data_IF_599317132315
#
_entry.id   IF_599317132315
#
_cell.length_a   1.000
_cell.length_b   1.000
_cell.length_c   1.000
_cell.angle_alpha   90.00
_cell.angle_beta   90.00
_cell.angle_gamma   90.00
#
_symmetry.space_group_name_H-M   'P 1'
#
loop_
_entity.id
_entity.type
_entity.pdbx_description
1 polymer ?
#
# COMPACT_ATOMS: atom_id res chain seq x y z
N UNK A 1 18.32 -13.23 -0.50
CA UNK A 1 17.62 -12.57 -1.40
C UNK A 1 16.46 -12.77 -0.63
N UNK A 2 15.87 -11.73 -0.04
CA UNK A 2 14.72 -11.74 0.54
C UNK A 2 13.35 -11.84 -0.20
N UNK A 3 12.91 -13.00 -0.55
CA UNK A 3 11.31 -12.93 -1.45
C UNK A 3 10.65 -12.10 -0.63
N UNK A 4 9.93 -11.04 -1.22
CA UNK A 4 9.07 -9.83 -0.53
C UNK A 4 7.82 -10.70 -0.10
N UNK A 5 8.08 -11.11 1.28
CA UNK A 5 6.56 -11.41 1.81
C UNK A 5 5.44 -10.01 2.11
N UNK A 6 4.26 -10.14 1.57
CA UNK A 6 3.16 -9.58 2.23
C UNK A 6 2.62 -9.94 3.57
N UNK A 7 3.05 -8.99 4.39
CA UNK A 7 2.25 -9.50 5.73
C UNK A 7 0.82 -9.57 5.68
N UNK A 8 -0.47 -10.21 5.86
CA UNK A 8 -1.72 -10.32 5.75
C UNK A 8 -2.69 -9.29 6.21
N UNK A 9 -3.73 -8.15 5.85
CA UNK A 9 -4.51 -7.78 6.88
C UNK A 9 -6.32 -8.29 6.68
N UNK A 10 -6.76 -7.68 7.70
CA UNK A 10 -8.08 -8.61 7.92
C UNK A 10 -7.78 -10.26 6.54
N UNK A 11 -8.68 -10.36 5.95
CA UNK A 11 -9.46 -11.45 5.36
C UNK A 11 -8.24 -11.21 4.15
N UNK A 12 -7.38 -10.39 3.85
CA UNK A 12 -6.97 -10.11 2.16
C UNK A 12 -5.33 -10.37 2.87
N UNK A 13 -4.36 -10.84 1.51
CA UNK A 13 -2.93 -10.89 1.72
C UNK A 13 -3.10 -10.60 0.32
N UNK A 14 -1.95 -9.64 0.41
CA UNK A 14 -0.94 -9.77 -1.52
C UNK A 14 -0.02 -10.65 -1.80
N UNK A 15 0.07 -11.16 -2.39
CA UNK A 15 0.98 -12.43 -2.99
C UNK A 15 1.62 -12.24 -4.47
N UNK A 16 2.79 -12.35 -4.56
CA UNK A 16 4.03 -12.46 -6.16
C UNK A 16 3.92 -13.94 -5.76
N UNK A 17 3.59 -14.81 -6.81
CA UNK A 17 3.87 -16.04 -6.79
C UNK A 17 5.15 -16.56 -7.35
N UNK A 18 6.02 -15.01 -8.53
CA UNK A 18 7.24 -16.15 -8.65
C UNK A 18 7.49 -15.49 -7.52
N UNK A 19 7.83 -14.92 -6.48
CA UNK A 19 8.12 -15.11 -5.09
C UNK A 19 8.32 -16.39 -4.51
N UNK A 20 7.32 -16.44 -4.57
CA UNK A 20 6.66 -18.67 -3.66
C UNK A 20 7.74 -19.36 -4.20
N UNK A 21 8.38 -19.29 -5.45
CA UNK A 21 8.95 -20.25 -5.56
C UNK A 21 8.74 -22.20 -6.27
N UNK A 22 7.36 -21.73 -6.37
CA UNK A 22 6.59 -22.70 -6.23
C UNK A 22 6.82 -23.68 -7.39
N UNK A 23 6.57 -25.02 -7.80
CA UNK A 23 6.83 -26.35 -8.85
C UNK A 23 5.55 -26.11 -9.75
N UNK A 24 4.54 -24.70 -9.61
CA UNK A 24 3.93 -24.67 -10.01
C UNK A 24 3.78 -23.28 -10.57
N UNK A 25 3.24 -23.17 -11.69
CA UNK A 25 2.52 -22.17 -12.36
C UNK A 25 1.85 -21.11 -11.53
N UNK A 26 1.61 -19.43 -11.44
CA UNK A 26 0.70 -18.86 -11.03
C UNK A 26 -0.31 -19.52 -11.30
N UNK A 27 -1.03 -19.91 -12.24
CA UNK A 27 -2.16 -20.24 -12.81
C UNK A 27 -2.61 -21.51 -12.06
N UNK A 28 -1.89 -22.52 -11.99
CA UNK A 28 -1.70 -23.74 -10.87
C UNK A 28 -2.00 -23.33 -9.30
N UNK A 29 -1.30 -22.65 -9.25
CA UNK A 29 -0.74 -22.33 -7.90
C UNK A 29 -2.56 -21.75 -7.03
N UNK A 30 -2.83 -20.61 -7.97
CA UNK A 30 -4.35 -20.28 -7.58
C UNK A 30 -5.21 -21.33 -7.87
N UNK A 31 -5.49 -22.29 -8.77
CA UNK A 31 -6.31 -22.82 -8.89
C UNK A 31 -6.35 -24.05 -7.68
N UNK A 32 -5.18 -24.26 -7.47
CA UNK A 32 -5.20 -24.73 -5.62
C UNK A 32 -5.74 -24.49 -4.88
N UNK A 33 -5.46 -23.00 -4.51
CA UNK A 33 -6.03 -22.27 -3.55
C UNK A 33 -7.76 -21.96 -3.72
N UNK A 34 -7.91 -21.88 -5.05
CA UNK A 34 -9.43 -21.60 -4.65
C UNK A 34 -9.91 -23.56 -4.49
N UNK A 35 -9.48 -24.27 -4.48
CA UNK A 35 -10.69 -25.62 -3.68
C UNK A 35 -10.69 -24.77 -2.12
N UNK A 36 -10.06 -24.59 -1.92
CA UNK A 36 -10.55 -23.55 -0.42
C UNK A 36 -10.86 -22.36 0.11
N UNK A 37 -11.38 -22.04 -1.38
CA UNK A 37 -12.13 -20.66 -1.31
C UNK A 37 -11.38 -19.59 -1.19
N UNK A 38 -9.87 -19.88 -1.07
CA UNK A 38 -9.70 -18.91 -1.18
C UNK A 38 -9.40 -18.32 -2.78
N UNK A 39 -9.77 -16.73 -2.93
CA UNK A 39 -10.18 -15.72 -4.30
C UNK A 39 -9.36 -14.82 -4.93
N UNK A 40 -8.79 -14.56 -5.74
CA UNK A 40 -7.96 -13.46 -6.41
C UNK A 40 -9.25 -12.35 -6.53
N UNK A 41 -8.84 -11.27 -6.37
CA UNK A 41 -9.91 -9.97 -6.01
C UNK A 41 -8.98 -9.04 -6.84
N UNK A 42 -9.84 -8.33 -7.60
CA UNK A 42 -9.12 -6.85 -8.37
C UNK A 42 -9.50 -5.95 -7.72
N UNK A 43 -8.32 -5.07 -7.53
CA UNK A 43 -8.50 -4.04 -6.46
C UNK A 43 -7.39 -3.03 -7.06
N UNK A 44 -8.13 -1.51 -7.55
CA UNK A 44 -7.41 -0.54 -7.99
C UNK A 44 -7.49 0.36 -7.19
N UNK A 45 -6.43 0.85 -6.28
CA UNK A 45 -5.96 1.91 -5.47
C UNK A 45 -6.44 3.22 -6.04
N UNK A 46 -6.04 3.29 -6.94
CA UNK A 46 -6.30 5.24 -7.85
C UNK A 46 -7.92 4.95 -7.71
N UNK A 47 -8.73 3.87 -8.26
CA UNK A 47 -10.09 4.30 -8.46
C UNK A 47 -10.64 4.69 -7.13
N UNK A 48 -10.64 3.73 -6.41
CA UNK A 48 -10.64 3.84 -4.45
C UNK A 48 -10.20 5.52 -3.93
N UNK A 49 -9.25 5.45 -4.03
CA UNK A 49 -8.96 6.82 -3.72
C UNK A 49 -9.67 8.11 -4.15
N UNK A 50 -9.99 7.97 -5.71
CA UNK A 50 -10.68 9.11 -6.66
C UNK A 50 -11.79 9.18 -6.16
N UNK A 51 -12.56 8.00 -5.40
CA UNK A 51 -13.97 7.76 -4.90
C UNK A 51 -14.15 8.66 -3.92
N UNK A 52 -13.15 8.74 -3.11
CA UNK A 52 -12.72 9.08 -1.63
C UNK A 52 -12.99 10.97 -2.29
N UNK A 53 -12.27 11.28 -3.05
CA UNK A 53 -12.82 12.88 -3.46
C UNK A 53 -14.09 13.47 -3.55
N UNK A 54 -13.78 14.48 -2.37
CA UNK A 54 -15.02 15.49 -2.14
C UNK A 54 -16.48 14.72 -1.02
N UNK A 55 -16.02 13.32 -0.59
CA UNK A 55 -16.46 12.53 0.26
C UNK A 55 -15.86 12.74 1.57
N UNK A 56 -14.72 12.32 1.57
CA UNK A 56 -14.19 11.79 3.10
C UNK A 56 -13.31 12.96 3.46
N UNK A 57 -13.44 13.31 4.92
CA UNK A 57 -13.00 13.93 5.84
C UNK A 57 -11.74 14.14 6.40
N UNK A 58 -11.30 15.56 6.40
CA UNK A 58 -10.09 15.48 7.11
C UNK A 58 -9.59 15.48 8.48
N UNK A 59 -8.74 14.46 9.32
CA UNK A 59 -8.65 14.85 10.76
C UNK A 59 -7.51 14.06 11.06
N UNK A 60 -6.83 15.00 11.77
CA UNK A 60 -5.38 14.99 12.23
C UNK A 60 -5.09 13.42 12.97
N UNK A 61 -6.32 13.55 13.37
CA UNK A 61 -5.79 12.25 14.98
C UNK A 61 -6.65 10.98 14.25
N UNK A 62 -6.87 10.91 12.97
CA UNK A 62 -7.75 10.01 12.15
C UNK A 62 -7.35 8.67 12.73
N UNK A 63 -7.56 7.33 12.87
CA UNK A 63 -7.89 5.90 12.48
C UNK A 63 -8.07 5.26 11.77
N UNK A 64 -7.61 4.18 11.89
CA UNK A 64 -7.98 2.63 10.51
C UNK A 64 -9.49 2.41 11.17
N UNK A 65 -10.30 2.81 11.96
CA UNK A 65 -12.04 2.50 12.29
C UNK A 65 -12.72 3.62 11.87
N UNK A 66 -12.04 4.79 11.44
CA UNK A 66 -12.55 6.34 10.53
C UNK A 66 -13.10 6.12 9.13
N UNK A 67 -11.89 5.04 8.62
CA UNK A 67 -12.08 4.68 7.15
C UNK A 67 -13.52 4.04 6.81
N UNK A 68 -13.98 4.15 5.81
CA UNK A 68 -13.24 4.83 4.61
C UNK A 68 -13.62 6.37 4.68
N UNK A 69 -14.42 7.10 5.49
CA UNK A 69 -15.02 8.44 5.90
C UNK A 69 -14.04 9.75 5.99
N UNK A 70 -13.30 9.47 7.14
CA UNK A 70 -12.18 10.02 7.79
C UNK A 70 -10.71 9.42 7.51
N UNK A 71 -9.99 10.73 7.60
CA UNK A 71 -8.52 10.40 7.15
C UNK A 71 -7.38 11.62 7.66
N UNK A 72 -6.41 11.10 8.24
CA UNK A 72 -5.19 11.84 7.63
C UNK A 72 -4.32 10.68 6.28
N UNK A 73 -3.07 11.92 6.36
CA UNK A 73 -2.35 11.33 5.15
C UNK A 73 -1.88 10.01 5.15
N UNK A 74 -1.50 9.38 6.71
CA UNK A 74 -0.91 8.31 6.54
C UNK A 74 -1.87 7.04 6.73
N UNK A 75 -3.18 7.51 7.15
CA UNK A 75 -4.00 6.19 7.21
C UNK A 75 -4.86 6.08 5.90
N UNK A 76 -4.83 7.36 5.12
CA UNK A 76 -5.43 7.10 3.65
C UNK A 76 -4.63 6.41 3.04
N UNK A 77 -3.19 6.28 2.95
CA UNK A 77 -2.31 5.73 2.10
C UNK A 77 -2.34 4.30 2.84
N UNK A 78 -2.49 3.92 4.20
CA UNK A 78 -2.65 2.54 4.81
C UNK A 78 -4.19 1.87 4.86
N UNK A 79 -5.07 2.60 4.75
CA UNK A 79 -6.63 1.90 4.12
C UNK A 79 -6.03 1.53 2.42
N UNK A 80 -5.72 2.40 1.62
CA UNK A 80 -5.26 2.27 -0.12
C UNK A 80 -4.86 0.60 -0.06
N UNK A 81 -4.18 0.55 0.66
CA UNK A 81 -2.71 -0.64 0.84
C UNK A 81 -3.83 -1.74 1.71
N UNK A 82 -4.18 -1.45 2.05
CA UNK A 82 -4.92 -2.60 3.03
C UNK A 82 -6.32 -3.15 2.27
N UNK A 83 -6.99 -2.58 1.21
CA UNK A 83 -7.48 -2.97 0.18
C UNK A 83 -7.12 -3.77 -0.72
N UNK A 84 -5.55 -3.54 -1.18
CA UNK A 84 -4.66 -4.68 -1.17
C UNK A 84 -4.31 -6.07 -0.95
N UNK A 85 -4.72 -5.79 0.18
CA UNK A 85 -4.06 -7.19 1.45
C UNK A 85 -3.06 -6.88 1.80
N UNK A 86 -2.32 -5.49 1.72
CA UNK A 86 -0.66 -5.03 1.93
C UNK A 86 -1.35 -4.29 3.76
N UNK A 87 -0.17 -4.72 4.24
CA UNK A 87 -0.27 -3.96 5.76
C UNK A 87 1.21 -3.03 5.32
N UNK A 88 0.42 -1.76 6.11
CA UNK A 88 1.65 -0.43 6.43
C UNK A 88 1.46 0.19 7.85
N UNK A 89 2.86 0.17 7.95
CA UNK A 89 2.73 0.90 9.20
C UNK A 89 1.62 1.87 9.30
N UNK A 90 1.42 2.88 10.72
CA UNK A 90 0.55 4.02 10.95
C UNK A 90 0.77 5.00 11.04
N UNK A 91 2.25 5.32 11.25
CA UNK A 91 2.86 6.58 10.97
C UNK A 91 3.72 6.97 9.88
N UNK A 92 3.53 8.11 8.92
CA UNK A 92 4.29 8.64 8.49
C UNK A 92 5.34 8.36 7.90
N UNK A 93 6.53 8.29 8.79
CA UNK A 93 7.92 8.03 9.38
C UNK A 93 8.11 6.74 9.39
N UNK A 94 7.57 6.07 9.46
CA UNK A 94 7.76 4.64 8.84
C UNK A 94 7.12 4.12 7.89
N UNK A 95 6.02 4.36 7.41
CA UNK A 95 5.95 4.22 5.61
C UNK A 95 6.86 4.53 4.66
N UNK A 96 7.74 6.22 5.41
CA UNK A 96 8.79 6.25 4.56
C UNK A 96 10.03 5.16 4.73
N UNK A 97 9.76 4.35 5.03
CA UNK A 97 10.98 3.22 5.58
C UNK A 97 10.75 2.16 4.78
N UNK A 98 9.37 1.48 4.29
CA UNK A 98 9.25 0.74 4.19
C UNK A 98 8.42 0.26 2.37
N UNK A 99 9.29 -0.53 1.97
CA UNK A 99 9.74 -1.18 0.20
C UNK A 99 10.51 -0.68 -0.53
N UNK A 100 10.32 -0.26 -1.67
CA UNK A 100 11.92 -0.05 -2.40
C UNK A 100 12.06 1.23 -2.38
N UNK A 101 13.19 1.65 -2.19
CA UNK A 101 13.89 3.45 -2.43
C UNK A 101 13.68 3.78 -4.05
N UNK A 102 13.27 4.81 -4.62
CA UNK A 102 13.02 5.27 -5.60
C UNK A 102 14.08 6.40 -5.60
N UNK A 103 14.32 6.76 -7.44
CA UNK A 103 14.54 8.22 -7.70
C UNK A 103 13.20 9.01 -8.14
N UNK A 104 13.36 10.20 -7.86
CA UNK A 104 12.28 11.08 -8.57
C UNK A 104 11.72 10.68 -10.06
N UNK A 105 12.44 10.66 -11.26
CA UNK A 105 12.43 9.88 -12.50
C UNK A 105 12.00 8.93 -12.27
N UNK A 106 11.86 7.96 -11.41
CA UNK A 106 11.13 6.38 -11.52
C UNK A 106 9.62 6.34 -11.19
N UNK A 107 9.60 7.49 -10.81
CA UNK A 107 7.87 7.64 -10.21
C UNK A 107 7.03 6.66 -10.72
N UNK A 108 6.07 5.79 -10.18
CA UNK A 108 4.66 5.36 -11.39
C UNK A 108 3.74 5.42 -10.53
N UNK A 109 2.46 5.15 -10.77
CA UNK A 109 1.37 5.08 -10.29
C UNK A 109 1.37 4.59 -9.32
N UNK A 110 0.47 4.52 -8.14
CA UNK A 110 0.44 4.23 -6.88
C UNK A 110 2.27 4.33 -5.92
N UNK A 111 3.02 4.96 -6.45
CA UNK A 111 4.24 5.31 -5.31
C UNK A 111 3.80 5.90 -4.30
N UNK A 112 4.30 5.80 -2.90
CA UNK A 112 4.64 6.90 -1.85
C UNK A 112 5.26 7.83 -1.82
N UNK A 113 4.56 9.45 -2.02
CA UNK A 113 5.77 9.82 -2.09
C UNK A 113 6.27 10.93 -0.96
N UNK A 114 6.95 11.27 -0.50
CA UNK A 114 7.32 11.74 1.43
C UNK A 114 7.67 12.69 1.27
N UNK A 115 7.02 13.97 2.01
CA UNK A 115 7.43 15.24 1.97
C UNK A 115 8.01 15.99 3.34
N UNK A 116 8.40 17.19 3.28
CA UNK A 116 8.33 17.63 4.37
C UNK A 116 7.43 18.48 4.80
N UNK A 117 6.89 19.13 6.18
CA UNK A 117 5.97 20.20 6.19
C UNK A 117 6.19 20.46 7.73
N UNK A 118 4.90 21.48 8.24
CA UNK A 118 4.42 21.85 9.06
C UNK A 118 4.14 21.72 10.39
N UNK A 119 4.60 20.32 10.53
CA UNK A 119 4.38 19.40 11.49
C UNK A 119 5.91 18.60 11.32
N UNK A 120 6.38 18.79 12.93
CA UNK A 120 7.70 18.40 13.31
C UNK A 120 7.68 16.79 13.55
N UNK A 121 7.46 15.76 12.80
CA UNK A 121 7.39 14.28 13.10
C UNK A 121 8.76 13.86 12.28
N UNK A 122 9.56 13.96 13.76
CA UNK A 122 11.28 13.52 13.61
C UNK A 122 11.44 12.11 14.06
N UNK A 123 12.26 11.47 13.07
CA UNK A 123 12.79 10.77 14.32
C UNK A 123 13.74 10.85 15.32
N UNK A 124 14.97 11.46 14.53
CA UNK A 124 15.91 12.16 14.99
C UNK A 124 16.70 13.33 15.23
N UNK A 125 16.13 14.14 13.92
CA UNK A 125 16.24 15.20 13.73
C UNK A 125 15.34 15.94 13.03
N UNK A 126 15.41 17.11 13.19
CA UNK A 126 14.44 18.05 12.60
C UNK A 126 15.21 18.41 10.97
N UNK A 127 16.05 18.04 10.54
CA UNK A 127 16.62 17.45 9.41
C UNK A 127 15.75 16.24 8.54
N UNK A 128 15.40 15.26 9.27
CA UNK A 128 14.61 13.80 8.61
C UNK A 128 13.12 14.32 9.09
N UNK A 129 12.57 15.69 8.91
CA UNK A 129 11.42 15.94 9.19
C UNK A 129 10.36 15.55 8.02
N UNK A 130 9.76 14.09 8.19
CA UNK A 130 8.58 13.98 7.27
C UNK A 130 7.33 13.99 8.32
N UNK A 131 6.54 14.90 7.24
CA UNK A 131 5.36 15.61 8.18
C UNK A 131 4.14 14.72 7.01
N UNK A 132 4.47 14.56 5.93
CA UNK A 132 3.17 13.97 4.57
C UNK A 132 3.25 12.94 3.89
N UNK A 133 2.49 12.56 3.51
CA UNK A 133 2.79 11.04 2.43
C UNK A 133 1.26 11.21 1.61
N UNK A 134 1.60 11.53 -0.04
CA UNK A 134 1.14 11.40 -0.99
C UNK A 134 0.60 10.08 -1.64
N UNK A 135 0.37 9.41 -2.74
CA UNK A 135 -0.14 8.61 -3.35
C UNK A 135 0.14 9.23 -4.82
N UNK A 136 1.58 8.64 -5.58
CA UNK A 136 1.23 9.04 -7.10
C UNK A 136 -0.18 8.29 -7.94
N UNK A 137 -0.83 9.21 -8.05
CA UNK A 137 -2.06 9.04 -9.24
C UNK A 137 -1.40 8.94 -11.09
N UNK A 138 -0.36 9.88 -11.22
CA UNK A 138 0.08 9.61 -12.12
C UNK A 138 1.71 10.44 -12.24
N UNK A 139 2.30 9.94 -13.35
CA UNK A 139 3.73 10.62 -13.24
C UNK A 139 4.23 11.99 -12.93
N UNK A 140 3.15 12.40 -13.20
CA UNK A 140 3.02 14.37 -12.70
C UNK A 140 1.94 14.33 -11.78
N UNK A 141 1.26 13.41 -11.23
CA UNK A 141 0.03 14.12 -10.08
C UNK A 141 0.24 13.30 -9.07
N UNK A 142 -0.24 13.59 -7.79
CA UNK A 142 -0.57 13.27 -6.60
C UNK A 142 -1.88 13.17 -6.55
N UNK A 143 -2.59 11.46 -5.58
CA UNK A 143 -3.72 11.85 -4.47
C UNK A 143 -3.15 11.69 -3.10
N UNK A 144 -3.95 12.61 -2.39
CA UNK A 144 -3.45 12.49 -0.33
C UNK A 144 -4.65 13.20 0.29
N UNK A 145 -4.27 12.82 1.62
CA UNK A 145 -5.73 13.39 2.51
C UNK A 145 -4.77 14.88 2.82
N UNK A 146 -5.19 15.83 2.60
CA UNK A 146 -5.14 17.20 3.29
C UNK A 146 -6.02 17.73 4.13
N UNK A 147 -5.87 18.96 4.56
CA UNK A 147 -6.89 19.40 5.54
C UNK A 147 -8.40 20.35 4.84
N UNK A 148 -8.19 19.93 3.70
CA UNK A 148 -9.17 20.45 2.36
C UNK A 148 -10.42 18.85 2.27
N UNK A 149 -9.94 17.79 2.81
CA UNK A 149 -9.95 16.38 2.09
C UNK A 149 -9.21 15.96 1.44
N UNK A 150 -10.10 14.23 0.58
CA UNK A 150 -9.09 13.87 -0.31
C UNK A 150 -9.03 14.42 -1.61
N UNK A 151 -8.14 15.24 -2.27
CA UNK A 151 -7.76 15.86 -3.18
C UNK A 151 -6.57 15.21 -4.15
N UNK A 152 -6.73 15.37 -5.56
CA UNK A 152 -5.70 15.02 -6.59
C UNK A 152 -5.35 16.29 -7.45
N UNK A 153 -3.42 16.57 -7.18
CA UNK A 153 -3.38 17.96 -7.35
C UNK A 153 -2.04 17.82 -8.30
N UNK A 154 -1.30 18.31 -9.30
CA UNK A 154 -0.12 18.22 -9.58
C UNK A 154 0.86 18.37 -8.98
N UNK A 155 1.75 17.42 -9.03
CA UNK A 155 3.23 17.31 -8.37
C UNK A 155 4.23 18.50 -8.53
N UNK A 156 4.51 19.19 -9.66
CA UNK A 156 4.82 20.05 -9.46
C UNK A 156 4.51 21.20 -8.81
N UNK A 157 3.32 21.48 -8.61
CA UNK A 157 2.43 22.71 -8.05
C UNK A 157 2.83 22.28 -6.86
N UNK A 158 2.06 21.21 -5.78
CA UNK A 158 2.97 20.58 -4.43
C UNK A 158 3.81 20.94 -3.73
N UNK A 159 4.67 20.80 -5.11
CA UNK A 159 6.27 21.28 -4.48
C UNK A 159 6.50 22.40 -4.54
N UNK A 160 6.00 23.70 -5.01
CA UNK A 160 6.37 24.83 -4.96
C UNK A 160 6.73 25.87 -3.67
N UNK A 161 6.43 24.48 -2.36
CA UNK A 161 6.48 25.51 -1.02
C UNK A 161 6.91 24.08 -0.20
N UNK A 162 7.45 22.92 -0.70
CA UNK A 162 7.66 21.90 -0.05
C UNK A 162 9.27 20.79 -0.79
N UNK A 163 9.63 20.02 -0.30
CA UNK A 163 10.93 19.23 -0.35
C UNK A 163 10.40 18.05 0.09
N UNK A 164 10.25 16.97 -1.30
CA UNK A 164 10.36 15.61 -1.49
C UNK A 164 11.81 14.67 -0.89
N UNK A 165 11.63 14.37 0.26
CA UNK A 165 12.25 13.52 1.02
C UNK A 165 12.29 12.15 0.94
N UNK A 166 11.72 11.46 -0.41
CA UNK A 166 11.57 9.89 0.16
C UNK A 166 10.50 9.61 -1.43
N UNK A 167 10.94 8.49 -2.33
CA UNK A 167 10.07 7.87 -3.11
C UNK A 167 10.00 6.32 -2.46
N UNK A 168 8.77 5.57 -2.65
CA UNK A 168 9.23 4.53 -1.99
C UNK A 168 7.56 3.75 -2.49
N UNK A 169 8.28 2.46 -3.27
CA UNK A 169 7.69 1.69 -3.91
C UNK A 169 7.28 0.57 -3.34
N UNK A 170 6.15 -0.02 -3.18
CA UNK A 170 5.15 -0.95 -2.17
C UNK A 170 5.21 -2.12 -2.90
N UNK A 171 5.22 -1.90 -4.11
CA UNK A 171 4.77 -2.97 -5.01
C UNK A 171 5.64 -3.17 -6.63
N UNK A 172 6.56 -3.74 -5.96
CA UNK A 172 7.87 -3.09 -7.16
C UNK A 172 7.48 -4.38 -8.32
N UNK A 173 7.04 -5.41 -8.30
CA UNK A 173 6.53 -6.14 -9.52
C UNK A 173 5.05 -6.00 -9.60
N UNK A 174 4.73 -5.70 -11.31
CA UNK A 174 3.26 -5.93 -11.59
C UNK A 174 2.22 -6.74 -11.32
N UNK A 175 3.03 -8.11 -10.69
CA UNK A 175 2.08 -9.55 -11.09
C UNK A 175 1.55 -9.76 -9.80
N UNK A 176 1.75 -9.14 -8.88
CA UNK A 176 1.32 -8.79 -7.13
C UNK A 176 -0.47 -8.70 -7.40
N UNK A 177 -0.88 -9.85 -6.85
CA UNK A 177 -1.97 -10.17 -6.86
C UNK A 177 -2.80 -10.05 -5.64
N UNK A 178 -3.94 -9.65 -5.45
CA UNK A 178 -4.69 -9.55 -4.05
C UNK A 178 -5.53 -11.13 -4.08
N UNK A 179 -5.94 -11.62 -2.98
CA UNK A 179 -6.37 -12.73 -2.33
C UNK A 179 -7.51 -12.33 -0.90
N UNK A 180 -8.63 -12.69 -1.43
CA UNK A 180 -9.97 -12.97 -0.72
C UNK A 180 -9.65 -14.07 -0.14
N UNK A 181 -9.31 -14.06 1.14
CA UNK A 181 -9.18 -15.39 2.74
C UNK A 181 -10.29 -15.70 2.91
N UNK A 182 -10.70 -16.75 3.05
CA UNK A 182 -12.38 -17.00 3.32
C UNK A 182 -12.21 -17.62 4.98
N UNK A 183 -13.06 -17.25 5.94
CA UNK A 183 -12.70 -18.15 7.06
C UNK A 183 -12.55 -19.49 7.26
N UNK A 184 -11.52 -19.36 8.43
CA UNK A 184 -10.90 -21.00 8.74
C UNK A 184 -10.03 -20.87 7.84
N UNK A 185 -9.60 -20.12 7.23
CA UNK A 185 -8.01 -20.67 5.81
C UNK A 185 -6.81 -19.18 7.40
N UNK A 186 -5.94 -19.47 7.63
CA UNK A 186 -5.06 -18.90 8.73
C UNK A 186 -3.96 -18.57 7.52
N UNK A 187 -3.63 -17.35 7.54
CA UNK A 187 -2.54 -16.94 6.09
C UNK A 187 -2.37 -15.95 6.96
N UNK A 188 -0.99 -15.62 7.40
CA UNK A 188 -0.32 -14.46 8.35
C UNK A 188 0.35 -13.39 7.12
N UNK A 189 1.15 -14.59 6.24
CA UNK A 189 2.22 -13.89 5.50
C UNK A 189 1.70 -14.55 4.06
N UNK A 190 1.91 -13.69 2.69
CA UNK A 190 2.02 -14.56 1.78
C UNK A 190 2.83 -15.77 1.56
N UNK A 191 4.48 -15.98 2.20
CA UNK A 191 4.72 -17.22 2.46
C UNK A 191 4.32 -18.44 2.57
N UNK A 192 2.98 -18.20 3.65
CA UNK A 192 2.19 -19.39 4.59
C UNK A 192 1.23 -20.09 3.14
N UNK A 193 1.17 -19.25 1.86
CA UNK A 193 0.52 -19.42 0.50
C UNK A 193 1.28 -21.00 -0.03
N UNK A 194 2.45 -20.67 0.31
CA UNK A 194 3.88 -21.84 -0.25
C UNK A 194 3.27 -23.03 0.26
N UNK A 195 3.07 -23.01 1.61
CA UNK A 195 2.92 -24.35 2.40
C UNK A 195 1.66 -24.88 2.13
N UNK A 196 0.70 -23.75 2.02
CA UNK A 196 -0.80 -24.22 1.77
C UNK A 196 -0.88 -24.89 0.73
N UNK A 197 -0.32 -24.49 -0.50
CA UNK A 197 -0.10 -25.17 -1.89
C UNK A 197 0.20 -26.52 -2.00
N UNK A 198 1.80 -26.66 -0.91
CA UNK A 198 2.41 -27.52 -1.16
C UNK A 198 1.70 -28.92 -0.31
N UNK A 199 1.42 -28.61 0.42
CA UNK A 199 0.29 -29.31 1.12
C UNK A 199 -1.11 -30.26 0.24
N UNK A 200 -1.56 -29.77 -0.57
CA UNK A 200 -2.13 -30.23 -1.59
C UNK A 200 -1.69 -31.94 -2.54
N UNK A 201 0.13 -31.28 -2.22
CA UNK A 201 0.92 -32.95 -2.92
C UNK A 201 0.51 -33.77 -2.06
N UNK A 202 -0.74 -34.68 -2.48
CA UNK A 202 -0.49 -36.01 -2.25
C UNK A 202 0.34 -36.89 -3.10
#
# INVERSE_FOLDING_TARGET
MNSETFRAVGNRCAVDFAALELPYSAKEALAILEKDGVRPIEVDMLALARERIGKAVYKRDAKMCDAPDIFNCSTFTKWLYTQKGIWLPRYVVQQSEYGVALKKSDIRPSDLLFFTGSANQYRNSAADGISHVATASATNTIIHASHRGILEEPLAEYLAGRELKAVRRILPHGNVRTLQIPPGVEIEQSDDLRWFILGHLK
#
